data_IF_351734397342
#
_entry.id   IF_351734397342
#
_cell.length_a   1.000
_cell.length_b   1.000
_cell.length_c   1.000
_cell.angle_alpha   90.00
_cell.angle_beta   90.00
_cell.angle_gamma   90.00
#
_symmetry.space_group_name_H-M   'P 1'
#
loop_
_entity.id
_entity.type
_entity.pdbx_description
1 polymer ?
#
# COMPACT_ATOMS: atom_id res chain seq x y z
N UNK A 1 -12.67 -5.29 6.88
CA UNK A 1 -11.65 -4.56 5.86
C UNK A 1 -12.30 -5.17 4.46
N UNK A 2 -12.68 -4.48 3.45
CA UNK A 2 -12.67 -5.31 2.37
C UNK A 2 -11.69 -5.28 1.67
N UNK A 3 -11.35 -6.38 0.69
CA UNK A 3 -10.52 -7.14 0.40
C UNK A 3 -10.81 -6.99 -1.39
N UNK A 4 -10.42 -6.05 -2.21
CA UNK A 4 -11.33 -6.00 -3.46
C UNK A 4 -9.93 -6.37 -4.36
N UNK A 5 -10.39 -7.35 -5.59
CA UNK A 5 -9.70 -8.11 -6.49
C UNK A 5 -7.98 -7.06 -7.46
N UNK A 6 -7.32 -7.09 -7.35
CA UNK A 6 -6.30 -6.39 -8.50
C UNK A 6 -6.63 -6.95 -9.79
N UNK A 7 -6.83 -6.18 -10.75
CA UNK A 7 -6.67 -6.09 -12.28
C UNK A 7 -5.15 -5.96 -12.46
N UNK A 8 -4.32 -5.65 -12.21
CA UNK A 8 -3.05 -5.65 -12.99
C UNK A 8 -2.38 -7.07 -13.59
N UNK A 9 -1.63 -6.66 -14.77
CA UNK A 9 -0.81 -7.88 -15.32
C UNK A 9 -0.01 -8.60 -14.25
N UNK A 10 -0.20 -9.93 -14.15
CA UNK A 10 0.92 -10.76 -13.51
C UNK A 10 1.09 -11.90 -13.76
N UNK A 11 2.01 -12.84 -13.63
CA UNK A 11 1.96 -14.34 -13.97
C UNK A 11 0.70 -15.09 -13.30
N UNK A 12 0.22 -14.79 -12.15
CA UNK A 12 -1.17 -15.62 -11.38
C UNK A 12 -2.29 -14.88 -12.10
N UNK A 13 -3.60 -15.63 -11.77
CA UNK A 13 -5.13 -15.19 -12.21
C UNK A 13 -5.90 -13.96 -11.49
N UNK A 14 -5.94 -13.12 -11.82
CA UNK A 14 -6.92 -12.79 -11.07
C UNK A 14 -7.74 -13.29 -9.61
N UNK A 15 -7.89 -12.99 -8.44
CA UNK A 15 -8.63 -14.34 -7.48
C UNK A 15 -9.10 -13.23 -6.27
N UNK A 16 -10.67 -13.47 -6.03
CA UNK A 16 -11.55 -13.23 -5.21
C UNK A 16 -10.74 -13.39 -3.59
N UNK A 17 -10.88 -12.23 -2.69
CA UNK A 17 -10.65 -12.22 -1.36
C UNK A 17 -10.97 -13.72 -0.73
N UNK A 18 -12.74 -13.95 -0.84
CA UNK A 18 -13.70 -14.88 -0.22
C UNK A 18 -13.04 -16.70 -0.81
N UNK A 19 -12.34 -16.64 -2.32
CA UNK A 19 -11.89 -17.75 -2.65
C UNK A 19 -10.52 -18.42 -1.67
N UNK A 20 -9.61 -17.37 -0.94
CA UNK A 20 -8.40 -17.05 -0.76
C UNK A 20 -8.37 -17.20 1.00
N UNK A 21 -9.25 -16.25 1.75
CA UNK A 21 -9.21 -15.96 3.02
C UNK A 21 -8.58 -16.95 3.81
N UNK A 22 -9.04 -18.02 3.53
CA UNK A 22 -8.82 -19.71 4.91
C UNK A 22 -7.14 -19.40 4.36
N UNK A 23 -6.54 -19.25 3.42
CA UNK A 23 -5.01 -19.86 2.74
C UNK A 23 -4.52 -18.48 3.62
N UNK A 24 -5.25 -17.01 3.51
CA UNK A 24 -4.24 -15.89 3.86
C UNK A 24 -4.20 -15.90 5.32
N UNK A 25 -5.46 -16.28 5.57
CA UNK A 25 -5.52 -16.08 7.39
C UNK A 25 -4.79 -16.74 8.19
N UNK A 26 -4.53 -18.21 7.44
CA UNK A 26 -3.35 -19.21 8.17
C UNK A 26 -1.98 -19.22 8.41
N UNK A 27 -0.98 -18.50 9.34
CA UNK A 27 -0.13 -17.59 9.76
C UNK A 27 1.20 -19.19 9.21
N UNK A 28 0.76 -20.31 9.61
CA UNK A 28 1.24 -21.75 9.01
C UNK A 28 1.56 -22.00 7.29
N UNK A 29 0.26 -22.16 6.78
CA UNK A 29 0.95 -21.79 5.29
C UNK A 29 1.46 -20.59 5.04
N UNK A 30 1.46 -19.50 5.42
CA UNK A 30 1.90 -18.50 4.97
C UNK A 30 3.34 -18.30 4.83
N UNK A 31 3.75 -18.76 6.41
CA UNK A 31 5.17 -19.00 6.46
C UNK A 31 5.77 -19.99 5.24
N UNK A 32 5.33 -20.56 4.67
CA UNK A 32 6.09 -21.81 3.99
C UNK A 32 5.62 -21.57 2.37
N UNK A 33 4.72 -20.06 2.19
CA UNK A 33 4.28 -19.81 0.99
C UNK A 33 5.18 -19.22 0.30
N UNK A 34 5.37 -19.66 -1.28
CA UNK A 34 6.50 -19.34 -2.40
C UNK A 34 5.79 -17.89 -2.88
N UNK A 35 6.22 -16.78 -2.28
CA UNK A 35 6.16 -15.61 -2.98
C UNK A 35 6.50 -15.48 -4.49
N UNK A 36 5.39 -14.86 -5.01
CA UNK A 36 6.10 -14.56 -6.77
C UNK A 36 6.76 -13.75 -7.20
N UNK A 37 7.81 -13.36 -7.68
CA UNK A 37 8.65 -12.24 -7.96
C UNK A 37 8.06 -10.95 -8.12
N UNK A 38 8.04 -9.66 -7.57
CA UNK A 38 7.67 -8.48 -7.95
C UNK A 38 7.84 -8.23 -9.79
N UNK A 39 6.62 -7.63 -10.28
CA UNK A 39 6.60 -7.14 -11.68
C UNK A 39 6.94 -5.77 -11.14
N UNK A 40 8.23 -5.09 -12.07
CA UNK A 40 8.39 -4.20 -12.09
C UNK A 40 7.78 -3.27 -13.75
N UNK A 41 7.21 -2.20 -13.44
CA UNK A 41 6.50 -1.37 -13.80
C UNK A 41 6.83 0.52 -13.92
N UNK A 42 7.25 1.41 -15.33
CA UNK A 42 7.58 2.73 -14.88
C UNK A 42 6.23 3.34 -15.54
N UNK A 43 5.69 3.91 -14.69
CA UNK A 43 4.99 4.77 -14.55
C UNK A 43 5.07 6.37 -14.74
N UNK A 44 4.70 6.84 -16.00
CA UNK A 44 5.51 8.28 -16.54
C UNK A 44 4.49 9.86 -16.63
N UNK A 45 4.70 10.25 -15.64
CA UNK A 45 3.52 11.77 -16.38
C UNK A 45 4.42 12.94 -16.42
N UNK A 46 4.17 13.49 -16.93
CA UNK A 46 4.81 15.61 -17.06
C UNK A 46 4.00 15.97 -16.24
N UNK A 47 5.20 17.04 -15.15
CA UNK A 47 5.00 17.86 -14.36
C UNK A 47 5.67 19.14 -14.85
N UNK A 48 4.96 20.03 -14.54
CA UNK A 48 5.25 21.25 -14.82
C UNK A 48 6.44 21.88 -13.83
N UNK A 49 7.81 22.22 -13.93
CA UNK A 49 8.77 22.80 -13.07
C UNK A 49 8.20 24.58 -12.98
N UNK A 50 8.43 24.73 -11.60
CA UNK A 50 8.27 26.15 -11.26
C UNK A 50 9.68 26.93 -11.33
N UNK A 51 10.05 26.95 -13.05
CA UNK A 51 11.15 27.99 -13.02
C UNK A 51 9.95 29.66 -13.21
N UNK A 52 10.28 30.45 -12.54
CA UNK A 52 10.44 31.87 -12.80
C UNK A 52 11.00 32.57 -14.45
N UNK A 53 10.40 31.45 -15.54
CA UNK A 53 10.32 31.87 -16.44
C UNK A 53 8.99 32.45 -17.32
N UNK A 54 8.74 33.84 -17.37
CA UNK A 54 7.42 35.04 -17.41
C UNK A 54 7.07 34.39 -18.88
N UNK A 55 7.64 33.76 -19.82
CA UNK A 55 7.10 33.57 -21.23
C UNK A 55 7.12 31.99 -21.27
N UNK A 56 7.50 31.00 -20.15
CA UNK A 56 7.61 29.91 -20.69
C UNK A 56 7.36 28.56 -19.74
N UNK A 57 6.32 27.81 -19.47
CA UNK A 57 5.93 26.84 -18.18
C UNK A 57 6.41 25.16 -19.08
N UNK A 58 8.13 25.51 -18.56
CA UNK A 58 8.60 24.05 -18.68
C UNK A 58 7.80 23.25 -18.25
N UNK A 59 8.13 21.93 -19.03
CA UNK A 59 7.23 20.67 -18.52
C UNK A 59 8.88 19.14 -18.58
N UNK A 60 8.80 18.68 -17.36
CA UNK A 60 9.59 17.51 -16.94
C UNK A 60 8.75 16.18 -17.05
N UNK A 61 9.25 15.53 -17.86
CA UNK A 61 8.71 13.74 -17.39
C UNK A 61 9.29 13.29 -15.85
N UNK A 62 8.46 12.83 -15.26
CA UNK A 62 8.43 12.39 -13.38
C UNK A 62 8.24 10.59 -13.67
N UNK A 63 9.26 9.79 -14.02
CA UNK A 63 9.28 8.34 -13.64
C UNK A 63 8.69 8.29 -12.22
N UNK A 64 8.12 7.17 -12.34
CA UNK A 64 7.76 6.81 -10.71
C UNK A 64 7.92 5.31 -11.15
N UNK A 65 9.10 4.38 -10.57
CA UNK A 65 8.84 2.96 -11.13
C UNK A 65 7.82 1.98 -9.79
N UNK A 66 6.68 1.59 -10.18
CA UNK A 66 5.86 0.85 -9.46
C UNK A 66 6.29 -0.79 -9.94
N UNK A 67 6.09 -1.27 -8.51
CA UNK A 67 6.31 -2.90 -8.14
C UNK A 67 4.86 -3.57 -7.93
N UNK A 68 4.26 -4.74 -8.65
CA UNK A 68 2.91 -4.98 -8.03
C UNK A 68 3.51 -6.76 -7.75
N UNK A 69 3.09 -7.30 -6.62
CA UNK A 69 2.95 -8.66 -5.93
C UNK A 69 2.03 -9.74 -6.86
N UNK A 70 2.54 -10.78 -6.78
CA UNK A 70 1.09 -11.55 -7.52
C UNK A 70 -0.08 -11.00 -6.52
N UNK A 71 -1.42 -11.58 -7.12
CA UNK A 71 -2.91 -11.11 -7.07
C UNK A 71 -3.12 -11.90 -5.37
N UNK A 72 -2.38 -13.52 -5.54
CA UNK A 72 -2.51 -14.54 -4.01
C UNK A 72 -2.00 -13.06 -2.92
N UNK A 73 -0.52 -12.92 -3.51
CA UNK A 73 0.57 -12.03 -2.49
C UNK A 73 0.33 -10.54 -2.28
N UNK A 74 -1.00 -9.98 -2.79
CA UNK A 74 -0.92 -8.73 -2.87
C UNK A 74 -1.97 -9.14 -1.27
N UNK A 75 -2.64 -9.81 -1.18
CA UNK A 75 -3.69 -10.45 -0.30
C UNK A 75 -2.79 -11.07 0.82
N UNK A 76 -1.75 -11.33 1.04
CA UNK A 76 -1.17 -11.84 1.93
C UNK A 76 -0.31 -10.99 2.66
N UNK A 77 0.27 -9.51 1.76
CA UNK A 77 0.50 -8.82 2.23
C UNK A 77 -0.06 -7.51 2.59
N UNK A 78 -1.24 -7.37 2.15
CA UNK A 78 -2.50 -6.68 2.49
C UNK A 78 -2.82 -6.73 3.97
N UNK A 79 -2.98 -7.90 4.13
CA UNK A 79 -3.61 -8.76 5.40
C UNK A 79 -2.83 -8.60 6.56
N UNK A 80 -1.64 -9.21 6.46
CA UNK A 80 0.13 -9.03 7.68
C UNK A 80 -0.08 -7.22 7.46
N UNK A 81 -0.10 -6.17 6.71
CA UNK A 81 -0.19 -5.33 7.11
C UNK A 81 -1.26 -4.57 7.88
N UNK A 82 -2.38 -5.31 8.42
CA UNK A 82 -3.53 -4.57 8.47
C UNK A 82 -3.77 -5.20 9.79
N UNK A 83 -3.72 -6.72 10.04
CA UNK A 83 -2.66 -7.45 11.47
C UNK A 83 -2.39 -6.58 11.65
N UNK A 84 -0.92 -5.92 11.88
CA UNK A 84 -0.04 -5.63 12.06
C UNK A 84 -0.19 -4.34 12.84
N UNK A 85 -0.91 -3.73 11.92
CA UNK A 85 -1.36 -2.38 12.23
C UNK A 85 -2.47 -2.31 13.52
N UNK A 86 -3.41 -3.21 13.22
CA UNK A 86 -4.37 -2.93 14.39
C UNK A 86 -4.17 -3.71 15.82
N UNK A 87 -3.42 -5.02 15.48
CA UNK A 87 -2.72 -5.40 17.34
C UNK A 87 -1.25 -4.61 17.91
N UNK A 88 -0.37 -3.91 17.04
CA UNK A 88 0.99 -3.73 17.61
C UNK A 88 1.20 -2.17 17.29
N UNK A 89 1.05 -1.87 15.77
CA UNK A 89 1.16 -0.09 15.73
C UNK A 89 0.38 0.77 16.26
N UNK A 90 -0.83 0.27 16.30
CA UNK A 90 -1.90 1.23 17.29
C UNK A 90 -1.65 1.08 18.33
N UNK A 91 -1.00 0.28 18.91
CA UNK A 91 -1.01 0.31 20.64
C UNK A 91 0.24 0.93 21.23
N UNK A 92 1.42 0.51 19.87
CA UNK A 92 2.30 1.30 20.63
C UNK A 92 2.54 2.40 20.37
N UNK A 93 1.76 3.55 19.40
CA UNK A 93 1.76 4.82 18.99
C UNK A 93 1.42 5.57 20.50
N UNK A 94 -0.14 4.51 21.09
CA UNK A 94 -0.61 4.89 22.33
C UNK A 94 -0.08 4.90 23.31
N UNK A 95 1.13 4.13 23.49
CA UNK A 95 2.19 3.66 24.44
C UNK A 95 3.48 5.09 24.74
N UNK A 96 3.85 5.12 23.52
CA UNK A 96 4.72 6.42 23.13
C UNK A 96 4.28 7.89 23.71
N UNK A 97 2.40 8.09 23.76
CA UNK A 97 2.06 9.09 23.65
C UNK A 97 2.21 9.96 22.40
N UNK A 98 2.19 9.03 21.11
CA UNK A 98 2.46 9.95 19.98
C UNK A 98 1.21 9.46 19.36
N UNK A 99 0.21 9.17 19.18
CA UNK A 99 -0.93 8.53 18.77
C UNK A 99 -1.85 10.20 18.15
N UNK A 100 -1.49 10.86 18.80
CA UNK A 100 -1.89 12.58 17.95
C UNK A 100 -1.44 12.69 17.08
N UNK A 101 -0.08 12.81 17.17
CA UNK A 101 0.84 13.38 15.91
C UNK A 101 1.15 12.33 14.80
N UNK A 102 1.10 11.21 14.60
CA UNK A 102 1.56 10.25 13.93
C UNK A 102 0.18 9.80 13.13
N UNK A 103 0.05 9.80 12.13
CA UNK A 103 -0.57 9.11 11.14
C UNK A 103 -0.23 8.04 9.87
N UNK A 104 1.32 8.21 9.30
CA UNK A 104 1.62 7.28 8.50
C UNK A 104 0.73 6.14 8.79
N UNK A 105 0.76 5.41 8.40
CA UNK A 105 0.08 3.63 8.06
C UNK A 105 -0.59 3.27 9.06
N UNK A 106 -1.21 4.05 9.95
CA UNK A 106 -2.56 4.15 11.04
C UNK A 106 -3.66 3.78 10.29
N UNK A 107 -4.49 2.62 10.58
CA UNK A 107 -5.68 2.10 9.89
C UNK A 107 -7.14 2.30 10.77
N UNK A 108 -6.80 3.17 12.07
CA UNK A 108 -7.86 3.82 13.01
C UNK A 108 -7.73 5.76 12.74
N UNK A 109 -7.18 5.86 11.84
CA UNK A 109 -7.54 7.67 11.88
C UNK A 109 -8.24 7.37 10.33
N UNK A 110 -9.24 6.74 10.08
CA UNK A 110 -9.95 6.76 8.67
C UNK A 110 -10.64 8.58 8.34
N UNK A 111 -10.17 8.98 7.41
CA UNK A 111 -11.12 10.45 6.96
C UNK A 111 -10.30 11.43 7.58
N UNK A 112 -9.33 11.21 8.13
CA UNK A 112 -8.24 12.11 8.73
C UNK A 112 -6.88 12.56 8.13
N UNK A 113 -6.67 13.68 8.43
CA UNK A 113 -4.96 13.85 7.21
C UNK A 113 -4.38 14.37 8.51
N UNK A 114 -3.10 14.90 7.97
CA UNK A 114 -1.67 16.14 8.86
C UNK A 114 -2.92 17.19 9.32
N UNK A 115 -3.93 17.77 8.57
CA UNK A 115 -4.04 18.98 9.41
C UNK A 115 -5.30 19.14 10.58
N UNK A 116 -6.05 17.52 10.68
CA UNK A 116 -6.86 17.59 11.65
C UNK A 116 -6.09 17.11 13.02
N UNK A 117 -4.54 16.89 12.59
CA UNK A 117 -3.40 16.53 13.98
C UNK A 117 -2.56 17.27 14.21
N UNK A 118 -2.40 18.73 13.48
CA UNK A 118 -1.95 19.89 13.27
C UNK A 118 -2.12 20.75 14.46
#
# INVERSE_FOLDING_TARGET
MKYYPKNYLHFDKPISFDTVEKYVKDPSKIAKHSFLPLIQFIDSFERYESKNAPNSRPVKIKNRTIMYSGHLDSYIYRYYADYLNTNYYNHVCKKLFIDQCVIAYRNNKQGKSNIDFA
#
